data_IF_517044986253
#
_entry.id   IF_517044986253
#
_cell.length_a   1.000
_cell.length_b   1.000
_cell.length_c   1.000
_cell.angle_alpha   90.00
_cell.angle_beta   90.00
_cell.angle_gamma   90.00
#
_symmetry.space_group_name_H-M   'P 1'
#
loop_
_entity.id
_entity.type
_entity.pdbx_description
1 polymer ?
#
# COMPACT_ATOMS: atom_id res chain seq x y z
N UNK A 1 21.62 -24.94 -19.32
CA UNK A 1 22.59 -25.49 -19.38
C UNK A 1 22.10 -26.99 -18.51
N UNK A 2 22.03 -28.21 -18.88
CA UNK A 2 21.65 -29.45 -18.52
C UNK A 2 22.37 -29.63 -17.10
N UNK A 3 22.12 -28.81 -15.82
CA UNK A 3 22.69 -29.77 -14.33
C UNK A 3 22.61 -31.02 -14.14
N UNK A 4 23.89 -31.10 -14.04
CA UNK A 4 24.21 -33.08 -13.37
C UNK A 4 23.75 -33.26 -12.13
N UNK A 5 23.12 -32.01 -11.18
CA UNK A 5 22.83 -32.11 -9.92
C UNK A 5 21.12 -32.99 -9.76
N UNK A 6 21.71 -33.82 -8.64
CA UNK A 6 20.51 -35.27 -8.89
C UNK A 6 19.50 -34.52 -8.04
N UNK A 7 19.25 -33.04 -7.17
CA UNK A 7 18.06 -32.42 -6.90
C UNK A 7 18.18 -31.24 -7.26
N UNK A 8 17.41 -30.05 -7.82
CA UNK A 8 17.77 -28.65 -8.07
C UNK A 8 15.94 -27.97 -7.59
N UNK A 9 16.25 -26.91 -7.19
CA UNK A 9 14.73 -26.10 -7.38
C UNK A 9 14.78 -25.03 -8.18
N UNK A 10 13.93 -24.80 -9.13
CA UNK A 10 13.58 -24.41 -10.27
C UNK A 10 12.57 -23.35 -9.89
N UNK A 11 12.69 -22.30 -9.88
CA UNK A 11 11.76 -21.17 -10.32
C UNK A 11 11.19 -21.08 -11.44
N UNK A 12 9.55 -21.04 -11.52
CA UNK A 12 8.85 -21.10 -12.80
C UNK A 12 8.30 -19.79 -12.97
N UNK A 13 7.69 -19.89 -13.84
CA UNK A 13 7.18 -18.31 -14.74
C UNK A 13 5.53 -18.05 -13.99
N UNK A 14 5.06 -19.20 -13.47
CA UNK A 14 3.51 -18.77 -12.93
C UNK A 14 4.13 -18.52 -11.35
N UNK A 15 5.15 -18.30 -11.08
CA UNK A 15 5.50 -17.99 -9.66
C UNK A 15 5.81 -18.60 -8.69
N UNK A 16 5.43 -20.09 -8.92
CA UNK A 16 5.81 -21.73 -8.07
C UNK A 16 7.61 -21.78 -7.79
N UNK A 17 8.10 -22.47 -7.00
CA UNK A 17 9.34 -23.15 -7.54
C UNK A 17 8.73 -24.62 -7.30
N UNK A 18 9.52 -25.62 -7.89
CA UNK A 18 9.15 -26.47 -8.07
C UNK A 18 10.81 -27.51 -7.83
N UNK A 19 10.65 -28.31 -7.31
CA UNK A 19 11.73 -29.21 -6.56
C UNK A 19 11.72 -30.67 -7.85
N UNK A 20 13.18 -30.43 -8.82
CA UNK A 20 13.84 -31.58 -9.50
C UNK A 20 14.39 -32.45 -8.94
N UNK A 21 13.96 -34.00 -9.00
CA UNK A 21 14.65 -35.10 -8.71
C UNK A 21 15.00 -35.86 -10.13
N UNK A 22 16.62 -35.84 -10.12
CA UNK A 22 17.24 -37.23 -11.06
C UNK A 22 17.46 -38.23 -10.54
N UNK A 23 16.65 -39.77 -11.20
CA UNK A 23 17.32 -40.98 -10.74
C UNK A 23 16.88 -41.71 -12.01
N UNK A 24 17.81 -43.19 -12.03
CA UNK A 24 17.41 -44.25 -13.01
C UNK A 24 16.10 -44.47 -13.23
N UNK A 25 15.11 -43.82 -12.53
CA UNK A 25 13.53 -44.11 -12.81
C UNK A 25 13.05 -42.74 -13.62
N UNK A 26 13.91 -41.65 -13.63
CA UNK A 26 13.40 -40.63 -14.57
C UNK A 26 13.67 -39.52 -14.04
N UNK A 27 12.71 -38.57 -14.30
CA UNK A 27 13.17 -37.16 -14.05
C UNK A 27 11.56 -36.99 -13.06
N UNK A 28 12.17 -36.61 -12.26
CA UNK A 28 10.36 -36.26 -11.29
C UNK A 28 10.38 -34.71 -11.02
N UNK A 29 9.17 -33.71 -11.36
CA UNK A 29 9.00 -32.85 -11.08
C UNK A 29 7.90 -32.37 -10.04
N UNK A 30 7.91 -31.92 -9.03
CA UNK A 30 6.35 -31.38 -8.36
C UNK A 30 6.84 -29.99 -7.66
N UNK A 31 5.65 -29.58 -7.38
CA UNK A 31 6.10 -28.15 -6.68
C UNK A 31 6.07 -28.03 -5.35
N UNK A 32 6.98 -27.17 -4.62
CA UNK A 32 7.28 -27.08 -3.74
C UNK A 32 7.14 -25.66 -2.87
N UNK A 33 5.75 -26.38 -1.85
CA UNK A 33 5.61 -24.87 -1.21
C UNK A 33 6.52 -24.85 0.44
N UNK A 34 7.16 -25.14 0.38
CA UNK A 34 8.01 -24.88 1.62
C UNK A 34 9.29 -25.49 1.41
N UNK A 35 10.02 -24.29 1.39
CA UNK A 35 11.88 -24.97 1.26
C UNK A 35 12.29 -24.30 2.71
N UNK A 36 12.33 -25.21 3.36
CA UNK A 36 13.54 -24.94 4.76
C UNK A 36 14.68 -24.60 4.64
N UNK A 37 15.45 -24.51 3.25
CA UNK A 37 16.25 -23.84 3.28
C UNK A 37 16.92 -22.33 3.16
N UNK A 38 15.83 -22.24 2.75
CA UNK A 38 15.50 -20.65 2.28
C UNK A 38 15.08 -19.80 3.38
N UNK A 39 16.02 -18.78 3.41
CA UNK A 39 15.53 -17.75 4.87
C UNK A 39 13.70 -16.77 4.39
N UNK A 40 13.13 -16.67 5.14
CA UNK A 40 11.84 -16.11 5.40
C UNK A 40 12.04 -14.57 4.51
N UNK A 41 11.50 -13.92 3.59
CA UNK A 41 11.51 -12.79 3.38
C UNK A 41 10.04 -12.37 3.38
N UNK A 42 10.46 -11.21 3.93
CA UNK A 42 8.86 -9.84 3.93
C UNK A 42 9.06 -9.17 3.06
N UNK A 43 7.76 -8.95 2.64
CA UNK A 43 7.71 -7.86 1.27
C UNK A 43 7.69 -6.41 1.97
N UNK A 44 8.16 -5.64 1.32
CA UNK A 44 8.23 -4.10 1.79
C UNK A 44 8.96 -3.09 1.35
N UNK A 45 9.16 -1.75 2.10
CA UNK A 45 10.12 -1.29 1.88
C UNK A 45 11.33 -0.94 3.21
N UNK A 46 12.54 -0.37 2.44
CA UNK A 46 13.23 0.04 4.01
C UNK A 46 14.07 1.33 3.28
N UNK A 47 13.30 2.59 3.50
CA UNK A 47 14.42 3.77 3.36
C UNK A 47 15.88 3.69 3.01
N UNK A 48 16.21 3.98 2.34
CA UNK A 48 18.05 4.97 2.30
C UNK A 48 17.77 5.94 2.94
N UNK A 49 16.71 6.85 1.87
CA UNK A 49 16.74 8.06 2.29
C UNK A 49 16.18 9.31 3.49
N UNK A 50 16.49 10.15 3.57
CA UNK A 50 15.52 10.61 4.50
C UNK A 50 13.90 10.78 4.29
N UNK A 51 12.85 11.48 5.19
CA UNK A 51 11.61 11.51 4.87
C UNK A 51 11.67 12.59 4.20
N UNK A 52 10.71 12.76 3.42
CA UNK A 52 10.62 14.05 2.48
C UNK A 52 9.52 15.17 3.27
N UNK A 53 10.69 16.04 3.65
CA UNK A 53 10.10 17.49 4.36
C UNK A 53 8.95 17.83 4.46
N UNK A 54 8.26 17.79 5.37
CA UNK A 54 6.98 18.34 5.91
C UNK A 54 6.74 19.76 5.33
N UNK A 55 7.12 20.67 4.69
CA UNK A 55 7.47 21.97 3.90
C UNK A 55 7.04 21.60 2.60
N UNK A 56 8.31 20.48 1.95
CA UNK A 56 7.94 20.22 0.98
C UNK A 56 6.28 19.45 0.52
N UNK A 57 5.69 18.56 1.19
CA UNK A 57 4.14 17.83 1.13
C UNK A 57 3.16 19.10 1.20
N UNK A 58 3.23 19.93 2.11
CA UNK A 58 2.46 21.34 2.14
C UNK A 58 2.56 22.28 0.51
N UNK A 59 4.31 22.05 -0.24
CA UNK A 59 3.56 23.18 -0.71
C UNK A 59 3.05 22.23 -2.40
N UNK A 60 3.33 21.06 -2.40
CA UNK A 60 2.94 19.98 -3.14
C UNK A 60 1.03 19.61 -2.64
N UNK A 61 0.68 19.81 -1.82
CA UNK A 61 -0.88 20.02 -1.57
C UNK A 61 -1.53 21.02 -1.82
N UNK A 62 -0.91 22.56 -1.91
CA UNK A 62 -0.78 23.58 -2.09
C UNK A 62 -1.07 23.73 -3.80
N UNK A 63 -0.04 23.07 -4.58
CA UNK A 63 0.11 23.48 -5.87
C UNK A 63 -1.07 22.41 -6.47
N UNK A 64 -1.28 21.16 -5.73
CA UNK A 64 -2.90 20.44 -6.18
C UNK A 64 -4.36 20.86 -5.75
N UNK A 65 -4.13 21.80 -4.56
CA UNK A 65 -5.62 22.18 -4.27
C UNK A 65 -5.64 23.69 -5.69
N UNK A 66 -4.60 24.26 -5.73
CA UNK A 66 -4.96 25.35 -7.23
C UNK A 66 -5.52 24.55 -8.53
N UNK A 67 -5.42 23.48 -8.56
CA UNK A 67 -5.61 22.75 -9.85
C UNK A 67 -7.49 22.53 -9.43
N UNK A 68 -7.75 22.90 -8.58
CA UNK A 68 -9.29 22.81 -8.10
C UNK A 68 -10.19 24.20 -8.32
N UNK A 69 -9.62 25.44 -8.85
CA UNK A 69 -10.80 26.40 -8.99
C UNK A 69 -11.71 26.50 -10.00
N UNK A 70 -12.34 27.54 -9.47
CA UNK A 70 -13.57 27.60 -10.17
C UNK A 70 -14.71 26.30 -10.63
N UNK A 71 -14.92 25.20 -9.94
CA UNK A 71 -15.74 24.02 -9.89
C UNK A 71 -15.22 23.07 -11.10
N UNK A 72 -13.87 23.39 -11.63
CA UNK A 72 -13.23 22.63 -11.97
C UNK A 72 -12.25 21.93 -11.52
N UNK A 73 -11.85 20.18 -12.03
CA UNK A 73 -11.11 19.84 -10.96
C UNK A 73 -10.04 19.18 -11.92
N UNK A 74 -9.04 19.47 -11.78
CA UNK A 74 -7.54 18.75 -12.97
C UNK A 74 -6.74 17.95 -11.60
N UNK A 75 -6.13 16.64 -12.43
CA UNK A 75 -5.39 16.38 -11.67
C UNK A 75 -4.18 16.45 -11.88
N UNK A 76 -3.14 16.65 -11.18
CA UNK A 76 -2.16 16.74 -11.52
C UNK A 76 -1.08 16.10 -10.68
N UNK A 77 0.55 16.32 -11.16
CA UNK A 77 1.63 15.37 -11.06
C UNK A 77 3.05 16.28 -10.71
N UNK A 78 3.41 15.86 -9.41
CA UNK A 78 5.00 16.46 -9.09
C UNK A 78 6.17 15.34 -8.85
N UNK A 79 7.20 15.39 -9.72
CA UNK A 79 7.81 14.54 -9.70
C UNK A 79 9.10 14.44 -8.40
N UNK A 80 9.60 13.99 -7.49
CA UNK A 80 10.38 14.17 -6.37
C UNK A 80 11.98 13.37 -6.88
N UNK A 81 12.56 14.42 -7.40
CA UNK A 81 14.53 14.07 -7.05
C UNK A 81 15.27 13.98 -5.60
N UNK A 82 16.19 13.21 -5.57
CA UNK A 82 16.94 13.14 -4.35
C UNK A 82 18.45 14.15 -5.31
N UNK A 83 18.72 15.47 -4.73
CA UNK A 83 20.02 15.65 -5.17
C UNK A 83 21.60 14.91 -4.06
N UNK A 84 22.32 14.19 -4.97
CA UNK A 84 22.96 13.83 -4.64
C UNK A 84 24.46 14.25 -4.00
N UNK A 85 23.96 15.56 -4.62
CA UNK A 85 25.53 16.14 -4.27
C UNK A 85 25.10 17.44 -3.33
N UNK A 86 23.69 17.72 -2.96
CA UNK A 86 23.20 18.78 -1.66
C UNK A 86 22.46 18.08 -0.99
N UNK A 87 22.48 16.61 -0.85
CA UNK A 87 21.50 15.84 0.26
C UNK A 87 20.30 16.34 0.34
N UNK A 88 18.90 16.57 -0.67
CA UNK A 88 17.91 17.08 -0.35
C UNK A 88 17.07 16.81 -1.48
N UNK A 89 16.10 16.67 -1.27
CA UNK A 89 14.61 16.69 -2.08
C UNK A 89 14.53 17.64 -2.98
N UNK A 90 14.25 17.58 -4.02
CA UNK A 90 13.73 18.94 -5.02
C UNK A 90 12.39 17.93 -6.18
N UNK A 91 11.51 18.65 -5.89
CA UNK A 91 10.36 18.87 -6.64
C UNK A 91 10.50 19.24 -8.04
N UNK A 92 9.99 18.57 -8.90
CA UNK A 92 9.93 18.86 -10.24
C UNK A 92 8.81 18.50 -10.91
N UNK A 93 8.01 19.74 -11.29
CA UNK A 93 6.63 19.62 -12.07
C UNK A 93 6.59 19.50 -13.81
N UNK A 94 6.81 18.68 -13.99
CA UNK A 94 7.07 18.20 -15.91
C UNK A 94 6.05 18.99 -16.33
N UNK A 95 5.90 19.09 -17.84
CA UNK A 95 5.69 19.84 -18.74
C UNK A 95 4.07 18.79 -18.86
N UNK A 96 3.15 18.48 -18.57
CA UNK A 96 1.61 17.74 -18.42
C UNK A 96 0.44 18.39 -18.67
N UNK A 97 -0.47 17.07 -19.18
CA UNK A 97 -1.64 17.39 -19.78
C UNK A 97 -2.49 16.92 -18.67
N UNK A 98 -3.71 17.70 -18.51
CA UNK A 98 -4.43 16.71 -17.18
C UNK A 98 -6.02 16.74 -17.47
N UNK A 99 -6.58 16.31 -16.95
CA UNK A 99 -7.94 16.13 -16.93
C UNK A 99 -8.33 15.55 -15.48
N UNK A 100 -9.34 15.59 -15.35
CA UNK A 100 -10.31 15.44 -13.98
C UNK A 100 -9.66 14.21 -13.46
N UNK A 101 -9.38 12.94 -14.38
CA UNK A 101 -9.32 11.42 -13.73
C UNK A 101 -7.73 11.34 -14.38
N UNK A 102 -6.73 12.20 -14.74
CA UNK A 102 -5.19 11.67 -15.45
C UNK A 102 -4.50 12.76 -15.49
N UNK A 103 -3.47 11.98 -16.22
CA UNK A 103 -2.13 13.43 -15.93
C UNK A 103 -1.41 12.43 -16.79
N UNK A 104 -1.25 13.14 -18.35
CA UNK A 104 -0.23 12.83 -19.61
C UNK A 104 1.21 13.53 -19.36
N UNK A 105 2.15 13.27 -18.82
CA UNK A 105 3.44 13.96 -18.75
C UNK A 105 4.31 13.74 -20.16
N UNK A 106 4.20 14.91 -20.60
CA UNK A 106 5.45 14.91 -22.28
C UNK A 106 6.57 15.69 -21.82
N UNK A 107 7.70 14.45 -21.59
CA UNK A 107 8.91 15.13 -21.51
C UNK A 107 9.75 15.22 -22.95
N UNK A 108 10.71 16.18 -22.92
CA UNK A 108 11.75 15.85 -23.84
C UNK A 108 12.55 15.10 -23.46
N UNK A 109 14.03 15.52 -23.95
CA UNK A 109 15.50 15.10 -23.59
C UNK A 109 16.11 16.19 -22.40
N UNK A 110 15.68 17.11 -22.74
CA UNK A 110 16.13 18.56 -22.78
C UNK A 110 15.04 18.71 -21.11
N UNK A 111 14.21 17.82 -20.79
CA UNK A 111 13.55 18.31 -19.68
C UNK A 111 13.91 17.83 -18.52
N UNK A 112 14.68 16.32 -18.52
CA UNK A 112 15.02 14.96 -17.47
C UNK A 112 16.50 15.66 -16.81
N UNK A 113 16.06 15.91 -15.61
CA UNK A 113 17.27 15.94 -14.74
C UNK A 113 18.63 14.81 -15.03
N UNK A 114 20.17 15.66 -15.05
CA UNK A 114 20.84 15.13 -15.01
C UNK A 114 20.92 13.61 -13.60
N UNK A 115 20.70 12.35 -14.66
CA UNK A 115 20.46 11.48 -13.46
C UNK A 115 21.55 10.72 -12.76
N UNK A 116 23.11 11.13 -13.29
CA UNK A 116 24.27 11.61 -12.69
C UNK A 116 24.32 11.74 -10.90
N UNK A 117 23.40 13.30 -11.02
CA UNK A 117 23.56 13.93 -9.57
C UNK A 117 22.09 13.58 -9.27
N UNK A 118 21.05 13.79 -10.17
CA UNK A 118 19.17 13.21 -9.51
C UNK A 118 18.88 12.26 -9.35
N UNK A 119 18.66 11.44 -8.36
CA UNK A 119 18.05 10.20 -8.23
C UNK A 119 16.34 10.58 -8.23
N UNK A 120 15.93 9.98 -9.72
CA UNK A 120 14.55 9.63 -9.11
C UNK A 120 13.77 9.59 -8.20
N UNK A 121 12.92 9.67 -7.32
CA UNK A 121 12.92 8.84 -5.53
C UNK A 121 11.12 8.48 -5.97
N UNK A 122 10.30 9.42 -6.26
CA UNK A 122 8.90 9.29 -6.12
C UNK A 122 8.18 10.39 -7.49
N UNK A 123 7.22 9.39 -7.59
CA UNK A 123 5.53 10.18 -8.67
C UNK A 123 4.61 10.45 -7.71
N UNK A 124 3.71 11.75 -7.09
CA UNK A 124 3.06 12.09 -6.46
C UNK A 124 2.32 12.78 -7.15
N UNK A 125 0.90 12.12 -7.31
CA UNK A 125 -0.18 12.80 -7.86
C UNK A 125 -1.82 12.79 -7.33
N UNK A 126 -2.52 13.60 -7.87
CA UNK A 126 -3.46 13.99 -7.06
C UNK A 126 -5.16 13.65 -7.44
N UNK A 127 -5.49 13.17 -6.72
CA UNK A 127 -7.18 12.46 -7.06
C UNK A 127 -8.27 13.82 -6.49
N UNK A 128 -7.92 15.03 -6.80
CA UNK A 128 -8.42 16.11 -6.02
C UNK A 128 -9.68 15.67 -5.14
N UNK A 129 -11.08 16.11 -5.41
CA UNK A 129 -11.98 15.56 -4.35
C UNK A 129 -12.15 14.11 -4.36
N UNK A 130 -11.73 12.84 -4.85
CA UNK A 130 -11.70 11.59 -4.70
C UNK A 130 -10.68 11.51 -3.59
N UNK A 131 -11.13 10.10 -3.56
CA UNK A 131 -9.95 9.14 -2.38
C UNK A 131 -9.08 8.84 -3.21
N UNK A 132 -7.83 8.95 -1.65
CA UNK A 132 -6.71 8.36 -2.46
C UNK A 132 -6.54 7.09 -2.80
N UNK A 133 -6.93 6.22 -3.89
CA UNK A 133 -6.55 4.86 -3.96
C UNK A 133 -6.47 4.98 -5.51
N UNK A 134 -5.43 3.82 -5.32
CA UNK A 134 -4.45 3.87 -6.93
C UNK A 134 -5.46 3.30 -7.85
N UNK A 135 -5.43 3.82 -8.87
CA UNK A 135 -6.52 3.27 -10.40
C UNK A 135 -5.59 2.04 -10.91
N UNK A 136 -6.34 0.98 -12.08
CA UNK A 136 -5.47 0.64 -12.71
C UNK A 136 -5.04 1.20 -13.89
N UNK A 137 -5.60 2.13 -13.85
CA UNK A 137 -4.47 3.08 -14.77
C UNK A 137 -2.97 3.32 -14.27
N UNK A 138 -3.29 3.57 -12.78
CA UNK A 138 -1.90 3.90 -12.13
C UNK A 138 -1.20 2.47 -12.46
N UNK A 139 -1.63 1.44 -12.46
CA UNK A 139 -0.91 -0.20 -12.35
C UNK A 139 -0.38 -0.36 -13.74
N UNK A 140 -1.11 0.66 -14.94
CA UNK A 140 -0.27 0.27 -16.16
C UNK A 140 1.00 1.14 -15.47
N UNK A 141 1.15 2.50 -15.83
CA UNK A 141 2.10 3.20 -16.09
C UNK A 141 3.08 3.49 -14.76
N UNK A 142 2.90 3.20 -13.98
CA UNK A 142 3.32 3.10 -12.44
C UNK A 142 4.64 1.97 -12.64
N UNK A 143 5.33 1.46 -13.42
CA UNK A 143 6.19 0.26 -13.30
C UNK A 143 7.82 -0.01 -12.61
N UNK A 144 7.91 1.78 -13.16
CA UNK A 144 9.49 2.07 -12.41
C UNK A 144 9.61 1.67 -11.05
N UNK A 145 11.00 0.75 -10.59
CA UNK A 145 10.94 0.68 -8.77
C UNK A 145 11.39 2.20 -8.56
N UNK A 146 10.22 2.46 -7.76
CA UNK A 146 10.58 3.93 -7.04
C UNK A 146 9.23 3.81 -5.75
N UNK A 147 8.88 4.74 -5.84
CA UNK A 147 7.91 5.08 -4.70
C UNK A 147 6.94 5.78 -5.47
N UNK A 148 5.58 5.33 -5.41
CA UNK A 148 4.63 6.20 -5.53
C UNK A 148 3.19 6.44 -4.80
N UNK A 149 3.03 8.21 -4.98
CA UNK A 149 1.63 8.80 -3.81
C UNK A 149 0.60 9.47 -4.63
N UNK A 150 -0.18 8.93 -3.52
CA UNK A 150 -1.42 10.04 -4.42
C UNK A 150 -2.21 10.45 -3.27
N UNK A 151 -2.62 11.48 -3.51
CA UNK A 151 -3.08 12.52 -2.78
C UNK A 151 -4.48 12.81 -2.87
N UNK A 152 -5.64 12.46 -2.24
CA UNK A 152 -6.82 12.56 -2.65
C UNK A 152 -7.42 13.43 -1.93
N UNK A 153 -8.94 13.45 -1.81
CA UNK A 153 -9.75 14.35 -0.32
C UNK A 153 -9.27 16.25 -0.71
N UNK A 154 -8.73 16.40 -1.21
CA UNK A 154 -7.97 17.97 -1.42
C UNK A 154 -9.00 19.10 -1.21
N UNK A 155 -10.16 18.46 -0.88
CA UNK A 155 -11.45 19.82 -0.57
C UNK A 155 -11.40 19.66 0.79
N UNK A 156 -10.72 18.36 1.77
CA UNK A 156 -11.33 18.57 3.11
C UNK A 156 -9.54 19.34 3.75
N UNK A 157 -9.76 19.57 5.12
CA UNK A 157 -8.60 20.51 5.54
C UNK A 157 -7.13 19.56 5.61
N UNK A 158 -7.55 17.95 6.43
CA UNK A 158 -6.55 16.58 6.28
C UNK A 158 -7.00 15.98 5.05
N UNK A 159 -6.16 16.31 3.82
CA UNK A 159 -6.46 15.04 2.49
C UNK A 159 -5.96 14.04 3.14
N UNK A 160 -6.69 12.87 2.24
CA UNK A 160 -5.88 11.35 2.36
C UNK A 160 -4.68 11.63 1.70
N UNK A 161 -3.52 10.43 1.93
CA UNK A 161 -2.71 9.95 1.04
C UNK A 161 -2.36 8.58 1.62
N UNK A 162 -2.20 7.91 0.34
CA UNK A 162 -1.61 6.62 0.03
C UNK A 162 -0.19 6.97 -0.91
N UNK A 163 0.48 5.56 -0.52
CA UNK A 163 1.82 5.29 -0.63
C UNK A 163 1.68 3.77 -1.25
N UNK A 164 2.66 3.70 -2.35
CA UNK A 164 3.08 2.64 -2.28
C UNK A 164 4.38 2.48 -3.23
N UNK A 165 5.39 1.21 -3.10
CA UNK A 165 6.53 1.04 -3.63
C UNK A 165 6.17 0.30 -5.34
N UNK A 166 7.15 0.40 -6.22
CA UNK A 166 6.78 -0.57 -7.13
C UNK A 166 8.50 -1.02 -7.49
N UNK A 167 8.13 -2.37 -7.44
CA UNK A 167 9.39 -3.04 -7.74
C UNK A 167 9.40 -3.74 -8.94
N UNK A 168 9.76 -3.14 -10.17
CA UNK A 168 9.20 -4.04 -11.63
C UNK A 168 7.94 -4.23 -11.89
N UNK A 169 7.03 -3.65 -11.28
CA UNK A 169 5.58 -3.17 -11.73
C UNK A 169 4.80 -4.07 -10.77
N UNK A 170 5.39 -4.96 -9.58
CA UNK A 170 5.03 -5.57 -8.35
C UNK A 170 4.79 -4.37 -7.46
N UNK A 171 3.71 -4.45 -6.91
CA UNK A 171 3.25 -3.12 -5.90
C UNK A 171 3.03 -3.55 -4.85
N UNK A 172 3.80 -2.93 -3.54
CA UNK A 172 3.77 -3.16 -2.42
C UNK A 172 2.87 -1.93 -1.28
N UNK A 173 1.89 -1.54 -1.21
CA UNK A 173 1.52 -0.62 -0.14
C UNK A 173 2.20 -0.43 1.18
N UNK A 174 2.83 0.70 1.87
CA UNK A 174 3.34 1.25 2.73
C UNK A 174 2.82 2.66 3.69
N UNK A 175 3.24 2.80 4.83
CA UNK A 175 2.41 3.73 5.61
C UNK A 175 3.12 5.24 5.27
N UNK A 176 2.44 5.95 4.85
CA UNK A 176 2.91 7.41 4.11
C UNK A 176 4.25 7.98 5.31
N UNK A 177 3.78 7.91 6.36
CA UNK A 177 4.38 8.51 7.48
C UNK A 177 5.90 7.70 7.11
N UNK A 178 6.17 6.54 6.77
CA UNK A 178 7.60 5.85 6.71
C UNK A 178 8.50 6.96 5.60
N UNK A 179 8.07 7.96 4.36
CA UNK A 179 8.67 8.13 3.46
C UNK A 179 7.94 9.49 3.47
N UNK A 180 6.96 10.27 4.24
CA UNK A 180 6.44 11.57 4.29
C UNK A 180 7.02 11.72 5.92
N UNK A 181 7.46 13.32 5.96
CA UNK A 181 7.31 13.60 7.40
C UNK A 181 6.05 14.60 7.61
N UNK A 182 5.67 15.05 8.90
CA UNK A 182 4.70 15.75 9.45
C UNK A 182 3.26 14.94 9.33
N UNK A 183 3.43 13.65 9.27
CA UNK A 183 2.31 12.39 9.18
C UNK A 183 2.25 11.69 10.67
N UNK A 184 3.14 12.07 11.64
CA UNK A 184 3.02 11.66 12.77
C UNK A 184 2.21 12.00 13.87
N UNK A 185 1.50 11.60 14.09
CA UNK A 185 -0.24 12.27 15.23
C UNK A 185 0.71 12.05 16.76
N UNK A 186 2.06 12.31 16.92
CA UNK A 186 2.60 11.83 18.32
C UNK A 186 1.71 12.76 19.30
N UNK A 187 1.56 12.81 20.50
CA UNK A 187 0.73 13.79 21.29
C UNK A 187 1.54 13.50 23.04
N UNK A 188 1.45 14.02 23.85
CA UNK A 188 2.31 13.99 24.96
C UNK A 188 1.35 12.57 25.35
N UNK A 189 2.46 11.30 25.87
CA UNK A 189 2.04 10.46 26.57
C UNK A 189 1.26 10.77 27.55
N UNK A 190 1.17 11.71 28.78
CA UNK A 190 0.57 11.69 29.79
C UNK A 190 -0.86 12.66 29.35
N UNK A 191 -1.59 12.78 28.07
CA UNK A 191 -2.89 12.92 27.48
C UNK A 191 -3.42 11.42 28.03
N UNK A 192 -2.85 10.59 28.19
CA UNK A 192 -4.01 9.29 28.04
C UNK A 192 -4.16 8.94 29.40
N UNK A 193 -3.39 9.33 30.13
CA UNK A 193 -3.26 9.31 31.68
C UNK A 193 -4.53 10.05 32.09
N UNK A 194 -5.19 10.93 31.71
CA UNK A 194 -6.08 11.72 31.68
C UNK A 194 -7.81 11.36 31.26
N UNK A 195 -7.66 10.51 30.48
CA UNK A 195 -8.70 9.22 29.81
C UNK A 195 -9.60 8.38 30.41
N UNK A 196 -10.39 8.12 31.28
CA UNK A 196 -11.17 7.17 31.86
C UNK A 196 -11.93 6.82 30.36
N UNK A 197 -11.90 5.66 30.11
CA UNK A 197 -12.97 4.81 29.10
C UNK A 197 -13.84 4.05 29.82
N UNK A 198 -15.11 4.53 29.89
CA UNK A 198 -15.97 3.95 29.87
C UNK A 198 -16.78 3.12 28.91
N UNK A 199 -16.49 1.64 29.02
CA UNK A 199 -17.31 0.82 28.22
C UNK A 199 -18.59 0.80 28.14
N UNK A 200 -19.49 0.40 27.27
CA UNK A 200 -20.97 1.03 27.28
C UNK A 200 -21.20 -0.41 28.05
N UNK A 201 -22.53 -0.48 29.24
CA UNK A 201 -22.45 -2.00 29.51
C UNK A 201 -22.96 -3.05 28.81
N UNK A 202 -22.40 -4.03 28.77
CA UNK A 202 -22.82 -5.06 27.68
C UNK A 202 -24.29 -5.33 27.64
N UNK A 203 -25.09 -5.33 27.09
CA UNK A 203 -26.99 -5.70 27.10
C UNK A 203 -26.43 -7.15 27.99
N UNK A 204 -27.81 -7.27 29.43
CA UNK A 204 -27.64 -8.19 29.78
C UNK A 204 -28.45 -9.43 29.26
N UNK A 205 -27.63 -10.37 28.79
CA UNK A 205 -28.23 -11.45 28.31
C UNK A 205 -29.65 -11.93 28.91
N UNK A 206 -30.82 -11.88 27.83
CA UNK A 206 -31.79 -12.12 27.98
C UNK A 206 -32.12 -13.51 29.42
N UNK A 207 -32.54 -13.17 30.17
CA UNK A 207 -32.91 -14.19 31.05
C UNK A 207 -34.05 -14.83 30.30
N UNK A 208 -33.13 -15.89 30.37
CA UNK A 208 -33.98 -17.86 29.87
C UNK A 208 -35.14 -17.92 31.13
N UNK A 209 -36.10 -17.16 31.26
CA UNK A 209 -37.12 -17.83 32.49
C UNK A 209 -37.27 -19.30 31.59
N UNK A 210 -36.68 -20.41 32.29
CA UNK A 210 -36.91 -21.45 32.12
C UNK A 210 -38.58 -21.92 32.90
N UNK A 211 -39.56 -21.48 31.85
CA UNK A 211 -40.79 -21.51 32.42
C UNK A 211 -41.15 -22.73 31.38
N UNK A 212 -41.71 -23.79 31.48
CA UNK A 212 -42.05 -24.81 30.57
C UNK A 212 -41.82 -25.77 29.77
N UNK A 213 -40.81 -26.34 30.86
CA UNK A 213 -40.32 -28.23 29.84
C UNK A 213 -40.83 -29.16 30.80
N UNK A 214 -41.81 -29.23 31.72
CA UNK A 214 -42.03 -30.23 32.15
C UNK A 214 -43.58 -30.67 31.90
N UNK A 215 -44.13 -30.49 31.65
CA UNK A 215 -45.71 -30.82 30.87
C UNK A 215 -45.50 -31.91 29.94
N UNK A 216 -44.48 -31.90 29.39
CA UNK A 216 -44.75 -33.10 27.72
C UNK A 216 -44.11 -34.64 28.13
N UNK A 217 -43.59 -35.17 29.33
CA UNK A 217 -43.64 -36.63 29.60
C UNK A 217 -44.21 -37.36 30.43
N UNK A 218 -45.71 -36.40 30.67
CA UNK A 218 -46.66 -37.37 31.58
C UNK A 218 -47.75 -37.85 30.34
N UNK A 219 -47.36 -37.57 29.32
CA UNK A 219 -48.42 -38.30 28.60
C UNK A 219 -48.26 -39.08 27.45
N UNK A 220 -47.41 -39.49 27.63
CA UNK A 220 -46.66 -41.36 26.96
C UNK A 220 -46.47 -42.46 27.60
N UNK A 221 -46.69 -42.56 29.03
CA UNK A 221 -46.93 -44.11 29.55
C UNK A 221 -48.16 -44.38 30.31
N UNK A 222 -48.82 -44.02 29.92
CA UNK A 222 -50.58 -44.70 30.35
C UNK A 222 -51.33 -45.15 29.31
N UNK A 223 -50.79 -46.41 28.80
CA UNK A 223 -51.83 -47.11 28.15
C UNK A 223 -51.24 -48.60 27.58
N UNK A 224 -51.62 -49.38 28.33
CA UNK A 224 -51.68 -50.82 27.98
C UNK A 224 -52.47 -51.45 29.04
N UNK A 225 -53.49 -52.19 29.20
CA UNK A 225 -54.25 -52.79 29.67
C UNK A 225 -55.43 -53.13 29.01
#
# INVERSE_FOLDING_TARGET
RASNKVICLIPSRDGQTYEMRRSELGEFIAPKQKITEFSEVRAGFRPALPRIPQELLRAIIGFFRSQMELGAEFEALVRIYWDRKDQKFIPFVPKQRVTKDSVTVRLTDEDLPDDTRYLYYADIHSHNSMKAVFSAIDDMDERGTRLYLVIGRLDRFFPEISARISCGGSFVPIEPGLVLEGLDSSFPAEWNGKVIRQLPALPEAPSTHAAGFRSFLSGLLGGAG
#
